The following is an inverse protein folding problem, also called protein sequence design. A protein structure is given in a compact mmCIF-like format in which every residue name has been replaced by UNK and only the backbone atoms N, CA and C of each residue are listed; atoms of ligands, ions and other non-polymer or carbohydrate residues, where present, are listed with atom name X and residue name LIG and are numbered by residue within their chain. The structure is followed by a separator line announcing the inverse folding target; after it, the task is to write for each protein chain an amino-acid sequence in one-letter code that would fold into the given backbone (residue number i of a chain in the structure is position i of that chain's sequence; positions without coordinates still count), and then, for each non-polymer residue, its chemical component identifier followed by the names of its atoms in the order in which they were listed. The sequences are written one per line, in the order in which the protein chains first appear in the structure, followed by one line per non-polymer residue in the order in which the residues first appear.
data_IF_578037422579
#
_entry.id   IF_578037422579
#
_cell.length_a   1.000
_cell.length_b   1.000
_cell.length_c   1.000
_cell.angle_alpha   90.00
_cell.angle_beta   90.00
_cell.angle_gamma   90.00
#
_symmetry.space_group_name_H-M   'P 1'
#
loop_
_entity.id
_entity.type
_entity.pdbx_description
1 polymer ?
#
# COMPACT_ATOMS: atom_id res chain seq x y z
N UNK A 1 -57.83 71.75 3.17
CA UNK A 1 -56.76 71.18 4.04
C UNK A 1 -56.67 69.96 2.77
N UNK A 2 -56.00 69.38 1.64
CA UNK A 2 -55.59 68.21 1.26
C UNK A 2 -54.76 68.12 0.54
N UNK A 3 -54.08 67.76 0.45
CA UNK A 3 -52.05 67.84 0.30
C UNK A 3 -52.55 67.36 -1.26
N UNK A 4 -51.90 68.06 -2.15
CA UNK A 4 -51.19 67.48 -3.60
C UNK A 4 -50.72 66.40 -3.67
N UNK A 5 -50.52 65.29 -4.51
CA UNK A 5 -49.73 64.59 -4.93
C UNK A 5 -48.77 64.76 -5.60
N UNK A 6 -47.54 64.91 -5.17
CA UNK A 6 -46.23 65.46 -6.54
C UNK A 6 -45.83 64.16 -6.91
N UNK A 7 -45.89 64.24 -8.55
CA UNK A 7 -44.95 63.81 -9.32
C UNK A 7 -44.34 62.58 -9.88
N UNK A 8 -44.36 62.02 -11.70
CA UNK A 8 -43.95 61.01 -11.79
C UNK A 8 -42.72 61.03 -11.79
N UNK A 9 -41.79 60.25 -11.48
CA UNK A 9 -40.36 59.74 -12.67
C UNK A 9 -40.16 58.44 -12.17
N UNK A 10 -40.48 57.53 -12.82
CA UNK A 10 -39.67 56.73 -14.22
C UNK A 10 -37.95 56.00 -13.56
N UNK A 11 -37.97 55.19 -13.62
CA UNK A 11 -36.42 54.66 -13.89
C UNK A 11 -35.42 54.56 -12.69
N UNK A 12 -35.26 53.83 -12.02
CA UNK A 12 -34.05 53.08 -11.94
C UNK A 12 -34.09 52.19 -11.44
N UNK A 13 -34.68 50.50 -11.17
CA UNK A 13 -34.22 49.32 -10.73
C UNK A 13 -32.62 49.23 -10.36
N UNK A 14 -31.89 49.73 -9.57
CA UNK A 14 -30.17 49.46 -9.46
C UNK A 14 -30.61 47.66 -8.96
N UNK A 15 -30.50 46.71 -10.31
CA UNK A 15 -29.96 45.44 -10.12
C UNK A 15 -28.52 46.02 -10.23
N UNK A 16 -28.15 45.95 -8.71
CA UNK A 16 -26.50 45.61 -7.91
C UNK A 16 -26.49 43.86 -8.85
N UNK A 17 -26.12 44.02 -9.66
CA UNK A 17 -25.52 42.62 -10.26
C UNK A 17 -24.48 42.78 -9.42
N UNK A 18 -23.97 41.76 -7.84
CA UNK A 18 -22.74 41.51 -7.82
C UNK A 18 -22.12 40.26 -8.76
N UNK A 19 -21.35 41.68 -9.40
CA UNK A 19 -20.19 40.88 -9.94
C UNK A 19 -19.41 39.47 -8.84
N UNK A 20 -19.15 38.64 -9.35
CA UNK A 20 -18.72 38.06 -8.68
C UNK A 20 -17.07 38.18 -9.04
N UNK A 21 -16.61 39.16 -8.21
CA UNK A 21 -15.26 39.84 -8.67
C UNK A 21 -14.74 38.42 -7.73
N UNK A 22 -13.24 38.05 -8.93
CA UNK A 22 -12.32 37.15 -8.18
C UNK A 22 -11.69 38.21 -7.13
N UNK A 23 -11.62 37.51 -5.55
CA UNK A 23 -11.81 37.98 -4.54
C UNK A 23 -12.57 37.98 -3.52
N UNK A 24 -13.69 37.32 -3.49
CA UNK A 24 -14.73 37.50 -2.77
C UNK A 24 -14.33 36.72 -1.21
N UNK A 25 -14.61 37.00 -0.23
CA UNK A 25 -14.06 36.45 1.28
C UNK A 25 -14.58 35.05 1.23
N UNK A 26 -16.26 34.68 0.96
CA UNK A 26 -16.86 33.94 1.31
C UNK A 26 -16.75 32.48 -0.19
N UNK A 27 -16.39 33.11 -1.16
CA UNK A 27 -15.54 32.16 -2.26
C UNK A 27 -14.04 31.39 -1.84
N UNK A 28 -13.06 32.29 -1.07
CA UNK A 28 -11.88 32.39 -0.42
C UNK A 28 -11.64 31.64 0.31
N UNK A 29 -12.95 31.35 1.73
CA UNK A 29 -13.08 30.43 2.42
C UNK A 29 -13.20 29.13 1.95
N UNK A 30 -13.93 28.51 1.18
CA UNK A 30 -14.57 27.29 0.55
C UNK A 30 -13.13 26.84 -0.59
N UNK A 31 -12.78 28.07 -0.89
CA UNK A 31 -10.93 27.20 -1.58
C UNK A 31 -10.42 27.14 -1.47
N UNK A 32 -9.68 27.48 -0.06
CA UNK A 32 -9.11 26.93 1.46
C UNK A 32 -9.01 26.23 1.76
N UNK A 33 -10.57 25.68 2.40
CA UNK A 33 -11.31 24.26 2.96
C UNK A 33 -10.70 23.28 2.35
N UNK A 34 -11.11 23.53 0.80
CA UNK A 34 -11.09 22.17 -0.24
C UNK A 34 -9.76 22.11 -0.79
N UNK A 35 -8.57 23.12 -0.43
CA UNK A 35 -6.94 22.85 -0.80
C UNK A 35 -6.35 22.59 0.35
N UNK A 36 -6.90 22.83 1.92
CA UNK A 36 -6.28 22.20 3.11
C UNK A 36 -6.94 20.73 2.84
N UNK A 37 -8.11 19.99 2.32
CA UNK A 37 -8.74 18.98 2.39
C UNK A 37 -7.85 18.37 1.27
N UNK A 38 -7.42 18.80 0.34
CA UNK A 38 -6.43 18.12 -0.65
C UNK A 38 -5.41 18.00 0.21
N UNK A 39 -4.55 18.56 0.82
CA UNK A 39 -3.35 18.56 0.72
C UNK A 39 -3.40 17.59 2.43
N UNK A 40 -4.65 17.20 2.85
CA UNK A 40 -4.63 15.72 3.77
C UNK A 40 -4.99 14.66 3.48
N UNK A 41 -6.00 14.60 1.87
CA UNK A 41 -5.73 13.45 1.48
C UNK A 41 -4.26 12.82 0.77
N UNK A 42 -3.05 14.22 0.31
CA UNK A 42 -2.27 13.93 -0.09
C UNK A 42 -1.26 13.50 1.18
N UNK A 43 -1.10 13.75 2.45
CA UNK A 43 -0.68 13.47 3.49
C UNK A 43 -0.61 12.17 3.83
N UNK A 44 -2.07 11.78 4.08
CA UNK A 44 -2.68 10.39 4.18
C UNK A 44 -2.34 9.11 3.49
N UNK A 45 -2.26 9.73 1.47
CA UNK A 45 -1.51 8.72 1.04
C UNK A 45 -0.22 8.55 1.09
N UNK A 46 0.75 9.51 1.00
CA UNK A 46 1.95 9.52 1.47
C UNK A 46 2.61 8.84 2.95
N UNK A 47 1.65 8.79 3.81
CA UNK A 47 1.88 8.05 5.06
C UNK A 47 1.42 6.58 4.92
N UNK A 48 0.40 6.00 3.99
CA UNK A 48 0.32 5.00 3.63
C UNK A 48 1.13 4.33 2.58
N UNK A 49 1.78 5.34 1.56
CA UNK A 49 3.05 4.71 0.90
C UNK A 49 3.89 4.38 1.65
N UNK A 50 4.83 5.21 2.50
CA UNK A 50 5.30 5.10 3.46
C UNK A 50 5.28 3.50 4.68
N UNK A 51 3.88 3.30 4.72
CA UNK A 51 3.46 2.13 5.32
C UNK A 51 4.18 1.24 4.76
N UNK A 52 3.35 0.97 3.25
CA UNK A 52 3.68 -0.13 2.67
C UNK A 52 4.95 -0.25 1.89
N UNK A 53 6.09 0.56 2.10
CA UNK A 53 7.63 0.75 1.97
C UNK A 53 7.95 -0.06 3.16
N UNK A 54 7.56 0.53 4.31
CA UNK A 54 8.11 -0.11 5.85
C UNK A 54 7.54 -1.80 5.97
N UNK A 55 6.68 -2.08 5.39
CA UNK A 55 6.00 -3.55 5.50
C UNK A 55 6.55 -4.49 4.65
N UNK A 56 7.13 -3.69 3.39
CA UNK A 56 8.04 -4.57 1.97
C UNK A 56 9.31 -4.57 2.73
N UNK A 57 9.64 -3.63 3.78
CA UNK A 57 11.48 -4.00 4.05
C UNK A 57 11.07 -4.90 5.35
N UNK A 58 10.37 -5.22 5.96
CA UNK A 58 9.72 -6.25 7.36
C UNK A 58 10.35 -7.78 6.23
N UNK A 59 8.79 -8.12 5.77
CA UNK A 59 9.07 -8.93 4.97
C UNK A 59 10.04 -9.74 4.02
N UNK A 60 10.96 -8.50 3.36
CA UNK A 60 12.61 -8.90 2.86
C UNK A 60 13.23 -9.55 4.00
N UNK A 61 13.24 -8.36 5.39
CA UNK A 61 14.16 -8.56 6.26
C UNK A 61 13.94 -10.52 7.25
N UNK A 62 12.63 -10.44 7.07
CA UNK A 62 12.16 -11.73 7.61
C UNK A 62 12.31 -13.03 6.77
N UNK A 63 12.29 -12.72 5.34
CA UNK A 63 12.65 -13.66 4.40
C UNK A 63 14.10 -13.91 4.15
N UNK A 64 14.99 -13.05 4.71
CA UNK A 64 16.22 -12.78 4.31
C UNK A 64 17.31 -13.70 5.54
N UNK A 65 16.73 -13.57 6.93
CA UNK A 65 16.50 -14.70 8.49
C UNK A 65 16.07 -15.83 7.95
N UNK A 66 15.30 -16.18 7.09
CA UNK A 66 14.82 -17.40 6.69
C UNK A 66 15.37 -18.16 5.91
N UNK A 67 15.97 -17.68 5.05
CA UNK A 67 17.19 -18.10 3.78
C UNK A 67 18.36 -18.31 4.83
N UNK A 68 18.69 -17.55 5.60
CA UNK A 68 20.40 -17.67 6.52
C UNK A 68 20.12 -18.48 7.26
N UNK A 69 19.24 -19.39 8.01
CA UNK A 69 18.72 -20.54 8.70
C UNK A 69 19.27 -21.58 8.05
N UNK A 70 18.01 -21.44 7.09
CA UNK A 70 18.24 -22.76 5.77
C UNK A 70 19.36 -23.21 5.33
N UNK A 71 20.17 -22.07 4.92
CA UNK A 71 21.99 -21.95 4.68
C UNK A 71 22.34 -22.56 5.41
N UNK A 72 22.38 -22.26 6.95
CA UNK A 72 23.16 -22.54 7.88
C UNK A 72 23.17 -24.46 8.01
N UNK A 73 21.61 -24.44 7.90
CA UNK A 73 21.27 -26.32 7.84
C UNK A 73 21.83 -27.14 7.00
N UNK A 74 21.95 -26.64 5.80
CA UNK A 74 22.18 -27.15 3.98
C UNK A 74 23.72 -27.20 4.97
N UNK A 75 24.46 -25.97 4.86
CA UNK A 75 26.02 -26.25 5.30
C UNK A 75 26.41 -27.25 6.47
N UNK A 76 25.65 -27.79 7.56
CA UNK A 76 25.64 -28.88 8.52
C UNK A 76 25.63 -29.96 7.55
N UNK A 77 24.23 -30.26 7.14
CA UNK A 77 24.12 -31.26 6.46
C UNK A 77 25.80 -31.85 5.37
N UNK A 78 25.71 -30.96 4.61
CA UNK A 78 27.16 -31.03 3.68
C UNK A 78 28.84 -31.40 4.36
N UNK A 79 28.64 -30.66 5.57
CA UNK A 79 29.60 -31.06 6.60
C UNK A 79 29.62 -32.55 6.86
N UNK A 80 28.60 -33.07 7.39
CA UNK A 80 28.51 -34.02 7.98
C UNK A 80 28.39 -35.36 7.05
N UNK A 81 27.84 -35.17 5.84
CA UNK A 81 28.10 -36.00 4.89
C UNK A 81 29.98 -35.61 4.52
N UNK A 82 30.49 -34.79 4.13
CA UNK A 82 31.91 -34.75 4.05
C UNK A 82 32.57 -35.33 5.29
N UNK A 83 32.29 -35.22 6.35
CA UNK A 83 32.81 -36.09 7.44
C UNK A 83 32.67 -37.37 7.43
N UNK A 84 31.96 -37.80 7.08
CA UNK A 84 31.24 -39.51 6.86
C UNK A 84 31.89 -40.40 5.90
N UNK A 85 31.84 -39.18 4.72
CA UNK A 85 32.45 -39.77 3.81
C UNK A 85 34.38 -40.16 3.56
N UNK A 86 34.70 -39.26 4.37
CA UNK A 86 36.33 -39.41 4.74
C UNK A 86 36.66 -40.49 6.23
N UNK A 87 35.67 -40.53 7.07
CA UNK A 87 35.86 -41.65 7.66
C UNK A 87 35.76 -42.83 7.21
N UNK A 88 34.47 -43.16 6.24
CA UNK A 88 34.83 -44.42 5.46
C UNK A 88 35.73 -44.31 4.84
N UNK A 89 36.56 -43.64 3.74
CA UNK A 89 37.14 -43.93 3.00
C UNK A 89 38.75 -44.29 4.10
N UNK A 90 38.92 -43.50 5.07
CA UNK A 90 40.28 -43.64 5.90
C UNK A 90 39.52 -45.25 6.79
N UNK A 91 38.54 -45.67 6.86
CA UNK A 91 38.06 -47.02 7.97
C UNK A 91 38.77 -48.19 6.70
N UNK A 92 38.18 -47.86 5.00
CA UNK A 92 38.75 -48.76 4.08
C UNK A 92 40.01 -48.71 3.94
N UNK A 93 40.63 -47.73 3.84
CA UNK A 93 41.92 -47.26 4.18
C UNK A 93 42.90 -48.61 4.66
N UNK A 94 42.37 -48.32 5.65
CA UNK A 94 42.99 -48.88 7.01
C UNK A 94 42.68 -50.65 7.01
N UNK A 95 41.69 -50.69 6.72
CA UNK A 95 41.43 -52.57 5.93
C UNK A 95 42.19 -52.77 4.88
N UNK A 96 43.07 -51.81 4.33
CA UNK A 96 43.91 -52.51 3.19
C UNK A 96 42.52 -52.46 1.71
N UNK A 97 41.80 -51.65 2.09
CA UNK A 97 40.60 -52.39 0.82
C UNK A 97 41.18 -51.34 -0.44
N UNK A 98 41.41 -51.71 -1.39
CA UNK A 98 41.59 -51.29 -3.42
C UNK A 98 40.47 -50.08 -3.75
N UNK A 99 41.37 -49.64 -3.64
CA UNK A 99 40.98 -47.62 -4.70
C UNK A 99 39.63 -48.10 -5.29
N UNK A 100 39.46 -49.19 -5.52
CA UNK A 100 38.09 -49.50 -6.29
C UNK A 100 37.09 -49.86 -5.58
N UNK A 101 37.36 -50.40 -4.04
CA UNK A 101 36.17 -50.59 -3.85
C UNK A 101 35.68 -49.25 -2.79
N UNK A 102 37.29 -48.69 -2.62
CA UNK A 102 36.97 -47.45 -1.52
C UNK A 102 35.67 -46.09 -2.22
N UNK A 103 36.55 -46.31 -3.78
CA UNK A 103 35.29 -45.57 -4.78
C UNK A 103 34.20 -45.99 -4.78
N UNK A 104 33.51 -47.42 -4.84
CA UNK A 104 32.41 -47.83 -4.79
C UNK A 104 31.38 -47.36 -3.55
N UNK A 105 31.75 -47.60 -2.50
CA UNK A 105 31.72 -47.90 -1.12
C UNK A 105 31.32 -46.07 -0.69
N UNK A 106 31.82 -45.27 -1.28
CA UNK A 106 31.94 -43.96 -1.12
C UNK A 106 31.10 -43.43 -2.14
N UNK A 107 30.55 -44.05 -3.74
CA UNK A 107 29.66 -43.84 -3.72
C UNK A 107 28.24 -44.04 -3.71
N UNK A 108 28.58 -45.61 -2.97
CA UNK A 108 27.11 -46.28 -2.61
C UNK A 108 26.81 -45.16 -1.29
N UNK A 109 27.89 -44.43 -0.44
CA UNK A 109 27.09 -44.12 0.77
C UNK A 109 26.30 -42.08 0.21
N UNK A 110 26.95 -42.05 -0.40
CA UNK A 110 26.65 -40.64 -1.41
C UNK A 110 25.21 -40.92 -1.93
N UNK A 111 24.82 -41.51 -2.72
CA UNK A 111 23.35 -42.41 -3.16
C UNK A 111 22.38 -42.49 -2.03
N UNK A 112 23.28 -43.14 -0.71
CA UNK A 112 21.65 -43.32 0.91
C UNK A 112 22.12 -41.66 1.27
N UNK A 113 23.08 -41.13 0.80
CA UNK A 113 22.62 -39.81 1.43
C UNK A 113 21.69 -38.60 0.37
N UNK A 114 21.31 -39.02 -0.59
CA UNK A 114 20.79 -38.11 -1.74
C UNK A 114 19.89 -37.60 -1.18
N UNK A 115 19.01 -38.77 -0.69
CA UNK A 115 17.11 -38.70 -0.03
C UNK A 115 17.43 -37.86 1.05
N UNK A 116 17.99 -37.74 1.66
CA UNK A 116 18.02 -37.06 2.93
C UNK A 116 18.28 -35.67 2.15
N UNK A 117 19.04 -35.71 1.29
CA UNK A 117 19.30 -34.09 0.94
C UNK A 117 18.32 -33.46 -0.02
N UNK A 118 17.62 -34.16 -0.72
CA UNK A 118 16.55 -34.15 -1.66
C UNK A 118 15.09 -33.71 -0.50
N UNK A 119 15.00 -34.55 0.64
CA UNK A 119 13.77 -34.34 1.31
C UNK A 119 13.65 -32.71 2.40
N UNK A 120 15.35 -32.44 2.51
CA UNK A 120 15.68 -31.07 3.33
C UNK A 120 15.53 -29.93 2.17
N UNK A 121 15.96 -30.03 0.61
CA UNK A 121 15.52 -29.03 -0.21
C UNK A 121 13.64 -28.69 0.06
N UNK A 122 12.95 -30.10 -0.10
CA UNK A 122 11.66 -30.15 -0.27
C UNK A 122 10.83 -29.35 0.76
N UNK A 123 11.61 -29.36 2.00
CA UNK A 123 10.92 -29.08 3.55
C UNK A 123 11.22 -27.93 3.27
N UNK A 124 12.28 -27.09 3.13
CA UNK A 124 12.63 -25.76 2.75
C UNK A 124 12.33 -25.14 1.67
N UNK A 125 11.87 -25.78 0.39
CA UNK A 125 11.11 -25.03 -0.43
C UNK A 125 9.65 -24.64 0.29
N UNK A 126 8.87 -25.92 1.08
CA UNK A 126 7.40 -25.61 1.59
C UNK A 126 7.55 -24.58 2.78
N UNK A 127 8.25 -24.61 3.75
CA UNK A 127 8.71 -23.84 4.36
C UNK A 127 8.82 -22.27 3.88
N UNK A 128 9.53 -22.08 2.92
CA UNK A 128 9.77 -20.53 2.30
C UNK A 128 8.51 -19.92 1.91
N UNK A 129 7.57 -21.30 1.00
CA UNK A 129 6.19 -20.58 0.56
C UNK A 129 5.19 -20.74 1.84
N UNK A 130 4.93 -21.06 2.77
CA UNK A 130 4.40 -21.18 3.44
C UNK A 130 4.73 -20.03 4.44
N UNK A 131 5.80 -19.55 5.05
CA UNK A 131 6.32 -18.68 5.91
C UNK A 131 5.91 -17.28 4.89
N UNK A 132 6.24 -16.88 3.48
CA UNK A 132 6.04 -16.05 2.98
C UNK A 132 4.53 -15.95 2.55
N UNK A 133 3.30 -16.80 2.74
CA UNK A 133 2.16 -16.85 2.26
C UNK A 133 1.99 -15.95 3.89
N UNK A 134 2.17 -16.34 4.58
CA UNK A 134 1.93 -16.18 6.58
C UNK A 134 2.34 -14.36 6.59
N UNK A 135 3.60 -14.16 6.29
CA UNK A 135 4.08 -13.03 5.88
C UNK A 135 3.57 -11.74 5.17
N UNK A 136 2.67 -12.11 4.40
CA UNK A 136 1.84 -11.50 3.36
C UNK A 136 0.30 -11.15 4.17
N UNK A 137 -0.19 -12.11 4.38
CA UNK A 137 -1.39 -12.33 5.37
C UNK A 137 -1.35 -11.38 6.78
N UNK A 138 -0.08 -11.65 7.77
CA UNK A 138 -0.29 -11.07 8.73
C UNK A 138 0.33 -9.47 8.54
N UNK A 139 0.67 -8.99 7.19
CA UNK A 139 1.20 -7.70 7.01
C UNK A 139 0.82 -7.15 5.79
N UNK A 140 -1.13 -7.09 6.05
CA UNK A 140 -1.64 -7.12 4.52
C UNK A 140 -1.49 -5.37 4.18
N UNK A 141 -1.45 -6.08 2.48
CA UNK A 141 -0.99 -4.84 1.65
C UNK A 141 -2.43 -3.49 1.66
N UNK A 142 -1.39 -2.31 2.49
CA UNK A 142 -2.05 -0.88 2.18
C UNK A 142 -2.67 -0.40 0.91
N UNK A 143 -3.96 -0.41 0.32
CA UNK A 143 -4.59 -0.33 -0.93
C UNK A 143 -4.57 1.63 -0.99
N UNK A 144 -3.28 1.97 -0.75
CA UNK A 144 -3.04 3.28 -1.51
C UNK A 144 -3.87 4.04 -1.96
N UNK A 145 -3.77 3.33 -3.60
CA UNK A 145 -4.58 3.47 -4.51
C UNK A 145 -6.22 4.19 -4.13
N UNK A 146 -6.91 2.84 -3.73
CA UNK A 146 -8.54 2.89 -2.90
C UNK A 146 -7.96 4.45 -1.93
N UNK A 147 -7.09 4.25 -1.15
CA UNK A 147 -7.15 5.31 0.37
C UNK A 147 -6.93 6.79 -1.08
N UNK A 148 -6.43 6.98 -1.55
CA UNK A 148 -5.94 8.29 -2.50
C UNK A 148 -7.46 8.68 -3.30
N UNK A 149 -8.09 7.75 -3.83
CA UNK A 149 -9.20 7.90 -4.32
C UNK A 149 -10.51 8.12 -3.59
N UNK A 150 -10.68 7.95 -2.68
CA UNK A 150 -11.72 7.97 -1.61
C UNK A 150 -11.57 9.13 -1.07
N UNK A 151 -10.25 9.56 -0.60
CA UNK A 151 -9.80 11.10 -0.04
C UNK A 151 -10.46 12.31 -1.62
N UNK A 152 -9.86 11.75 -2.88
CA UNK A 152 -10.40 12.26 -3.67
C UNK A 152 -11.81 12.94 -4.25
N UNK A 153 -12.46 11.80 -4.06
CA UNK A 153 -13.92 11.38 -4.15
C UNK A 153 -14.36 12.64 -2.65
N UNK A 154 -13.81 12.12 -1.37
CA UNK A 154 -14.96 12.76 -0.58
C UNK A 154 -14.35 14.50 -0.35
N UNK A 155 -13.34 14.77 -1.64
CA UNK A 155 -13.00 16.60 -1.93
C UNK A 155 -14.16 16.66 -2.66
N UNK A 156 -14.41 16.26 -3.69
CA UNK A 156 -14.95 16.31 -4.56
C UNK A 156 -16.44 16.56 -4.36
N UNK A 157 -16.74 15.72 -3.87
CA UNK A 157 -18.24 15.65 -2.71
C UNK A 157 -18.66 16.96 -1.82
N UNK A 158 -17.39 16.78 -1.00
CA UNK A 158 -17.47 18.23 -0.26
C UNK A 158 -17.92 19.07 -0.70
N UNK A 159 -16.88 19.67 -1.95
CA UNK A 159 -17.13 20.70 -3.04
C UNK A 159 -18.30 21.10 -3.95
N UNK A 160 -18.66 19.90 -4.49
CA UNK A 160 -20.25 19.73 -5.25
C UNK A 160 -21.49 20.58 -4.08
N UNK A 161 -20.98 19.83 -2.46
CA UNK A 161 -22.15 20.54 -1.54
C UNK A 161 -21.99 21.71 -1.18
N UNK A 162 -20.65 22.39 -0.91
CA UNK A 162 -20.57 23.86 -0.56
C UNK A 162 -20.93 24.93 -2.23
N UNK A 163 -20.61 24.07 -3.45
CA UNK A 163 -21.40 24.95 -4.42
C UNK A 163 -22.76 25.10 -4.41
N UNK A 164 -23.36 23.69 -4.34
CA UNK A 164 -25.03 23.74 -4.47
C UNK A 164 -25.63 25.11 -3.35
N UNK A 165 -25.02 24.36 -1.94
CA UNK A 165 -25.69 25.69 -0.82
C UNK A 165 -25.15 26.83 -1.04
N UNK A 166 -23.92 27.70 -1.69
CA UNK A 166 -23.99 29.09 -1.96
C UNK A 166 -24.90 28.92 -3.47
N UNK A 167 -25.55 27.94 -4.23
CA UNK A 167 -26.84 28.30 -5.25
C UNK A 167 -27.89 28.62 -4.74
N UNK A 168 -28.19 28.01 -3.86
CA UNK A 168 -28.66 27.77 -3.13
C UNK A 168 -29.64 29.42 -2.20
N UNK A 169 -28.24 29.71 -0.92
CA UNK A 169 -27.89 30.67 -0.50
C UNK A 169 -28.35 31.72 -1.58
N UNK A 170 -27.56 31.94 -2.73
CA UNK A 170 -27.98 33.13 -3.84
C UNK A 170 -29.17 33.21 -4.65
N UNK A 171 -29.85 31.97 -5.09
CA UNK A 171 -30.88 31.81 -5.59
C UNK A 171 -32.43 32.44 -4.24
N UNK A 172 -32.10 32.36 -2.80
CA UNK A 172 -32.59 32.45 -1.95
C UNK A 172 -33.14 34.10 -2.00
N UNK A 173 -31.85 34.87 -2.13
CA UNK A 173 -31.44 36.24 -1.74
C UNK A 173 -32.09 36.78 -3.07
N UNK A 174 -31.92 36.17 -4.26
CA UNK A 174 -32.27 36.59 -5.17
C UNK A 174 -33.94 36.56 -5.41
N UNK A 175 -34.86 35.56 -4.44
CA UNK A 175 -36.03 35.42 -4.14
C UNK A 175 -36.32 34.94 -5.69
N UNK A 176 -35.65 34.19 -6.17
CA UNK A 176 -35.94 32.59 -7.19
C UNK A 176 -36.26 31.56 -7.21
N UNK A 177 -36.73 31.52 -5.92
CA UNK A 177 -37.37 30.19 -5.01
C UNK A 177 -38.22 29.48 -5.55
N UNK A 178 -38.72 29.63 -6.68
CA UNK A 178 -40.28 29.00 -7.78
C UNK A 178 -39.50 28.12 -8.74
N UNK A 179 -38.35 28.01 -9.21
CA UNK A 179 -37.64 27.07 -10.70
C UNK A 179 -37.02 26.17 -10.29
N UNK A 180 -36.10 25.26 -9.02
CA UNK A 180 -35.51 24.55 -9.18
C UNK A 180 -35.91 23.02 -8.62
N UNK A 181 -37.40 22.88 -9.16
CA UNK A 181 -37.89 21.16 -9.11
C UNK A 181 -39.14 21.38 -10.50
N UNK A 182 -38.13 21.51 -11.59
CA UNK A 182 -38.35 21.31 -12.69
C UNK A 182 -38.04 20.05 -13.56
#
# INVERSE_FOLDING_TARGET
MIRSPGNRTRERESFEYITFTIGSPDLHDDFDGVAESANRGLQVARQAEEQDVHRRRIIRDEMSGCRRRQRAEKEHLRSSQRAATKTLARRLTNANASMEEIANQVQQLRADQAPTTERLRRRHEDERLEFQAYLEEEIPRTDVKRIYTNEIRALLVTAEVSLQTLQVQNARRLGLEEDIHG
#
